data_IF_115746333306
#
_entry.id   IF_115746333306
#
_cell.length_a   1.000
_cell.length_b   1.000
_cell.length_c   1.000
_cell.angle_alpha   90.00
_cell.angle_beta   90.00
_cell.angle_gamma   90.00
#
_symmetry.space_group_name_H-M   'P 1'
#
loop_
_entity.id
_entity.type
_entity.pdbx_description
1 polymer ?
#
# COMPACT_ATOMS: atom_id res chain seq x y z
N UNK A 1 -16.57 -13.16 3.71
CA UNK A 1 -16.25 -12.32 4.89
C UNK A 1 -15.30 -11.26 4.46
N UNK A 2 -15.85 -10.04 4.29
CA UNK A 2 -14.69 -8.88 3.89
C UNK A 2 -13.62 -8.77 4.81
N UNK A 3 -12.64 -8.61 4.79
CA UNK A 3 -11.41 -8.08 5.57
C UNK A 3 -11.31 -6.85 5.92
N UNK A 4 -10.80 -6.62 6.95
CA UNK A 4 -10.44 -5.42 7.74
C UNK A 4 -9.27 -4.62 7.18
N UNK A 5 -9.22 -3.52 6.90
CA UNK A 5 -8.52 -2.79 6.72
C UNK A 5 -6.58 -2.87 7.40
N UNK A 6 -6.79 -3.66 8.36
CA UNK A 6 -5.65 -3.94 9.55
C UNK A 6 -5.42 -5.47 8.64
N UNK A 7 -6.26 -6.12 8.74
CA UNK A 7 -5.78 -7.69 8.06
C UNK A 7 -5.20 -7.50 6.81
N UNK A 8 -5.88 -6.57 6.24
CA UNK A 8 -5.16 -6.54 4.20
C UNK A 8 -4.02 -5.78 4.30
N UNK A 9 -3.13 -4.97 5.55
CA UNK A 9 -2.35 -4.44 5.50
C UNK A 9 -1.31 -5.49 5.92
N UNK A 10 -1.66 -6.29 6.91
CA UNK A 10 -0.70 -7.41 7.22
C UNK A 10 -0.93 -8.48 6.12
N UNK A 11 -1.72 -8.88 5.18
CA UNK A 11 -1.28 -9.36 3.93
C UNK A 11 -0.46 -9.11 2.89
N UNK A 12 0.00 -7.63 2.92
CA UNK A 12 0.49 -7.21 1.32
C UNK A 12 1.76 -7.19 2.17
N UNK A 13 2.02 -7.02 3.96
CA UNK A 13 3.52 -6.97 4.18
C UNK A 13 3.57 -8.53 4.14
N UNK A 14 2.99 -9.58 4.34
CA UNK A 14 3.61 -10.52 3.96
C UNK A 14 3.56 -11.08 2.92
N UNK A 15 3.12 -10.70 1.89
CA UNK A 15 3.09 -10.48 0.33
C UNK A 15 4.74 -10.65 -0.28
N UNK A 16 5.18 -9.30 0.27
CA UNK A 16 6.16 -8.30 -0.49
C UNK A 16 7.10 -8.25 0.42
N UNK A 17 7.13 -8.40 1.69
CA UNK A 17 8.47 -7.67 2.98
C UNK A 17 9.32 -8.87 2.64
N UNK A 18 9.36 -9.86 2.63
CA UNK A 18 9.98 -10.95 2.68
C UNK A 18 10.95 -11.64 1.64
N UNK A 19 10.09 -11.12 0.51
CA UNK A 19 10.92 -10.98 -0.91
C UNK A 19 11.64 -9.56 -1.47
N UNK A 20 11.20 -8.50 -0.17
CA UNK A 20 12.03 -7.28 -0.73
C UNK A 20 13.55 -7.47 -0.76
N UNK A 21 13.88 -6.55 -2.26
CA UNK A 21 15.41 -6.54 -2.61
C UNK A 21 15.48 -4.88 -2.90
N UNK A 22 14.37 -4.29 -2.56
CA UNK A 22 14.68 -2.52 -3.24
C UNK A 22 15.07 -1.83 -2.03
N UNK A 23 16.14 -2.21 -1.53
CA UNK A 23 16.19 -0.84 -0.09
C UNK A 23 15.89 -1.70 0.97
N UNK A 24 14.90 -1.21 2.00
CA UNK A 24 14.32 -1.32 3.58
C UNK A 24 12.84 -1.12 2.62
N UNK A 25 12.01 -2.29 3.20
CA UNK A 25 10.45 -2.72 2.67
C UNK A 25 10.09 -1.24 3.78
N UNK A 26 8.94 -0.91 3.18
CA UNK A 26 8.44 0.29 3.79
C UNK A 26 7.47 0.04 3.38
N UNK A 27 6.09 0.29 4.06
CA UNK A 27 4.84 0.68 3.93
C UNK A 27 4.13 1.56 4.72
N UNK A 28 3.50 2.69 3.69
CA UNK A 28 3.04 4.18 4.41
C UNK A 28 2.04 3.82 4.62
N UNK A 29 0.71 3.70 5.88
CA UNK A 29 -0.04 3.45 5.85
C UNK A 29 -0.51 4.69 6.79
N UNK A 30 -0.35 6.16 6.96
CA UNK A 30 -0.75 6.66 7.48
C UNK A 30 -2.03 7.44 6.89
N UNK A 31 -2.72 6.98 5.60
CA UNK A 31 -3.83 7.37 4.77
C UNK A 31 -4.54 6.03 4.99
N UNK A 32 -5.69 5.89 4.47
CA UNK A 32 -6.44 4.59 4.48
C UNK A 32 -7.04 5.37 2.74
N UNK A 33 -6.75 4.39 1.87
CA UNK A 33 -7.43 4.32 0.65
C UNK A 33 -7.98 3.29 0.04
N UNK A 34 -9.30 3.46 -0.19
CA UNK A 34 -10.30 2.17 -0.23
C UNK A 34 -11.14 2.90 -1.37
N UNK A 35 -11.82 1.80 -1.98
CA UNK A 35 -13.45 1.79 -2.77
C UNK A 35 -14.16 0.56 -1.85
N UNK A 36 -15.50 0.53 -2.31
CA UNK A 36 -16.14 -0.38 -2.16
C UNK A 36 -15.63 -1.93 -2.12
N UNK A 37 -14.76 -2.23 -2.88
CA UNK A 37 -14.33 -3.90 -3.36
C UNK A 37 -12.84 -3.86 -3.04
N UNK A 38 -11.82 -2.72 -2.58
CA UNK A 38 -10.28 -3.02 -2.19
C UNK A 38 -10.13 -1.92 -1.42
N UNK A 39 -8.99 -2.39 -0.84
CA UNK A 39 -7.79 -0.93 0.17
C UNK A 39 -6.63 -1.20 -1.25
N UNK A 40 -5.75 0.26 -1.44
CA UNK A 40 -4.99 0.22 -2.04
C UNK A 40 -4.10 0.47 -0.96
N UNK A 41 -2.72 0.13 -0.98
CA UNK A 41 -1.54 0.51 -0.08
C UNK A 41 -0.72 0.94 -0.94
N UNK A 42 0.51 2.06 -0.02
CA UNK A 42 1.45 2.42 -0.29
C UNK A 42 2.99 1.62 0.35
N UNK A 43 3.49 1.15 -0.94
CA UNK A 43 4.75 0.37 -0.42
C UNK A 43 5.85 0.75 -1.07
N UNK A 44 7.18 0.65 -1.09
CA UNK A 44 8.00 0.79 -1.38
C UNK A 44 9.31 0.66 -0.59
N UNK A 45 10.41 1.64 -0.97
CA UNK A 45 11.93 1.54 0.36
C UNK A 45 11.58 2.85 0.96
N UNK A 46 12.14 2.77 2.21
CA UNK A 46 11.89 3.69 3.03
C UNK A 46 13.15 5.03 2.70
N UNK A 47 13.97 4.21 1.99
CA UNK A 47 15.25 5.55 1.31
C UNK A 47 14.35 6.41 0.86
N UNK A 48 13.71 6.11 -0.18
CA UNK A 48 13.02 6.45 -1.41
C UNK A 48 11.54 7.94 -0.51
N UNK A 49 10.86 6.64 0.22
CA UNK A 49 9.19 7.63 0.98
C UNK A 49 9.88 8.50 1.89
N UNK A 50 11.14 8.17 2.62
CA UNK A 50 11.37 9.06 3.87
C UNK A 50 12.14 10.01 3.25
N UNK A 51 13.36 9.41 2.58
CA UNK A 51 14.38 10.36 2.39
C UNK A 51 14.65 10.97 0.88
N UNK A 52 13.46 10.40 0.30
CA UNK A 52 13.36 10.95 -0.99
C UNK A 52 14.39 10.81 -2.26
N UNK A 53 15.12 9.39 -1.91
CA UNK A 53 16.32 9.05 -2.77
C UNK A 53 15.21 8.52 -3.78
N UNK A 54 15.67 9.06 -4.97
CA UNK A 54 15.60 8.55 -6.01
C UNK A 54 15.62 7.30 -6.86
N UNK A 55 16.62 6.41 -6.45
CA UNK A 55 18.08 5.59 -6.94
C UNK A 55 16.79 4.77 -6.61
N UNK A 56 16.19 4.67 -5.36
CA UNK A 56 15.52 3.33 -4.77
C UNK A 56 14.09 3.82 -4.91
N UNK A 57 13.38 4.78 -6.22
CA UNK A 57 11.64 4.80 -6.82
C UNK A 57 11.78 3.21 -6.85
N UNK A 58 9.99 2.97 -7.10
CA UNK A 58 9.65 1.52 -7.55
C UNK A 58 8.37 2.57 -8.36
N UNK A 59 8.27 2.48 -9.58
CA UNK A 59 7.39 2.78 -10.41
C UNK A 59 6.38 1.85 -10.99
N UNK A 60 5.19 2.00 -11.73
CA UNK A 60 4.47 1.19 -11.95
C UNK A 60 3.34 0.79 -11.70
N UNK A 61 2.99 0.04 -10.15
CA UNK A 61 2.34 -0.81 -10.02
C UNK A 61 2.00 -0.55 -8.31
N UNK A 62 0.62 -0.84 -8.29
CA UNK A 62 0.27 -0.07 -7.04
C UNK A 62 -0.08 -1.68 -6.06
N UNK A 63 -0.11 -1.99 -5.24
CA UNK A 63 -0.68 -3.51 -4.40
C UNK A 63 -2.10 -2.93 -3.70
N UNK A 64 -3.00 -3.76 -4.72
CA UNK A 64 -4.35 -3.96 -3.64
C UNK A 64 -4.97 -4.90 -2.86
N UNK A 65 -6.06 -5.08 -2.07
CA UNK A 65 -6.19 -6.09 -1.34
C UNK A 65 -7.77 -5.84 -1.60
N UNK A 66 -8.54 -7.30 -2.44
CA UNK A 66 -9.35 -7.45 -2.76
C UNK A 66 -10.47 -7.37 -1.32
N UNK A 67 -11.38 -6.92 -1.09
CA UNK A 67 -12.06 -6.80 0.15
C UNK A 67 -13.17 -8.33 0.67
N UNK A 68 -13.49 -8.57 -0.49
CA UNK A 68 -14.37 -10.05 -0.39
C UNK A 68 -13.50 -11.29 -0.20
N UNK A 69 -12.33 -11.46 -0.97
CA UNK A 69 -12.03 -12.57 -1.53
C UNK A 69 -10.22 -12.58 0.28
N UNK A 70 -9.93 -11.37 0.57
CA UNK A 70 -8.87 -11.19 0.81
C UNK A 70 -7.83 -11.54 0.64
N UNK A 71 -7.79 -11.14 -1.15
CA UNK A 71 -6.62 -11.67 -2.22
C UNK A 71 -5.65 -9.88 -2.24
N UNK A 72 -4.18 -10.39 -2.56
CA UNK A 72 -3.39 -9.57 -2.86
C UNK A 72 -3.41 -9.87 -4.28
N UNK A 73 -3.34 -8.46 -4.85
CA UNK A 73 -3.63 -8.14 -6.18
C UNK A 73 -2.35 -7.22 -6.71
N UNK A 74 -2.62 -6.37 -7.90
CA UNK A 74 -1.83 -5.17 -8.35
C UNK A 74 -2.74 -4.60 -9.44
N UNK A 75 -2.42 -3.22 -9.52
CA UNK A 75 -2.95 -2.73 -10.28
C UNK A 75 -2.29 -1.51 -11.11
N UNK A 76 -2.41 -0.97 -11.93
CA UNK A 76 -1.43 0.22 -12.48
C UNK A 76 -1.49 1.56 -12.01
N UNK A 77 -0.66 2.33 -11.23
CA UNK A 77 -0.25 3.55 -10.96
C UNK A 77 -1.11 4.40 -11.41
N UNK A 78 -1.55 4.43 -12.82
CA UNK A 78 -1.87 5.42 -13.40
C UNK A 78 -3.50 5.21 -13.41
N UNK A 79 -4.09 4.04 -13.18
CA UNK A 79 -5.50 3.74 -12.79
C UNK A 79 -5.68 4.09 -11.78
N UNK A 80 -4.88 3.93 -10.49
CA UNK A 80 -5.54 4.16 -8.88
C UNK A 80 -5.58 5.78 -9.17
N UNK A 81 -4.34 6.40 -9.55
CA UNK A 81 -4.76 8.06 -9.76
C UNK A 81 -5.81 8.46 -10.16
N UNK A 82 -6.59 7.87 -11.19
CA UNK A 82 -7.46 8.24 -11.87
C UNK A 82 -8.98 8.16 -11.39
N UNK A 83 -9.14 6.82 -10.46
CA UNK A 83 -10.33 6.25 -10.09
C UNK A 83 -10.73 7.33 -9.39
N UNK A 84 -12.24 7.65 -9.85
CA UNK A 84 -13.19 8.66 -8.72
C UNK A 84 -13.55 7.74 -7.51
N UNK A 85 -13.60 6.67 -7.95
CA UNK A 85 -14.41 5.90 -6.65
C UNK A 85 -13.49 5.82 -5.56
N UNK A 86 -12.41 5.81 -5.55
CA UNK A 86 -10.98 5.75 -4.56
C UNK A 86 -11.46 6.74 -3.48
N UNK A 87 -11.50 6.84 -2.25
CA UNK A 87 -11.85 7.60 -0.78
C UNK A 87 -10.37 7.43 -0.46
N UNK A 88 -9.94 8.67 0.41
CA UNK A 88 -9.13 8.87 1.20
C UNK A 88 -9.37 9.50 2.75
N UNK A 89 -9.20 9.13 3.43
CA UNK A 89 -8.82 8.92 4.93
C UNK A 89 -7.94 9.30 5.96
N UNK A 90 -7.35 9.71 6.64
CA UNK A 90 -6.67 10.12 7.45
C UNK A 90 -6.84 8.27 8.23
N UNK A 91 -5.46 7.52 9.02
CA UNK A 91 -5.84 6.90 9.45
C UNK A 91 -5.66 6.71 11.01
N UNK A 92 -6.64 6.56 11.76
CA UNK A 92 -6.35 6.81 13.60
C UNK A 92 -5.28 5.99 13.97
N UNK A 93 -4.94 4.87 13.19
CA UNK A 93 -4.17 4.06 14.13
C UNK A 93 -2.95 3.77 12.70
N UNK A 94 -2.08 4.15 12.64
CA UNK A 94 -0.98 4.07 11.64
C UNK A 94 0.28 3.50 12.51
N UNK A 95 0.94 2.16 11.62
CA UNK A 95 2.36 1.95 11.94
C UNK A 95 3.81 2.31 11.71
N UNK A 96 3.05 2.98 10.51
CA UNK A 96 4.60 4.15 9.75
C UNK A 96 5.24 5.18 10.36
N UNK A 97 6.03 5.21 10.98
CA UNK A 97 6.87 5.67 11.41
C UNK A 97 8.07 6.63 10.71
N UNK A 98 7.86 7.67 10.44
CA UNK A 98 9.21 8.42 9.71
C UNK A 98 10.03 8.68 10.15
N UNK A 99 10.47 8.93 11.60
CA UNK A 99 11.48 8.84 12.43
C UNK A 99 12.72 7.86 12.02
#
# INVERSE_FOLDING_TARGET
>A
MAVTYEQARELVRAHFEPNWTMGTFCLDDRWIRENDEFYVFNIGAREFIIDGDDSYAVIGSVPIVLKEEGRVASRPSAMIATDPSIRNAPNPNPTFTPA
#
